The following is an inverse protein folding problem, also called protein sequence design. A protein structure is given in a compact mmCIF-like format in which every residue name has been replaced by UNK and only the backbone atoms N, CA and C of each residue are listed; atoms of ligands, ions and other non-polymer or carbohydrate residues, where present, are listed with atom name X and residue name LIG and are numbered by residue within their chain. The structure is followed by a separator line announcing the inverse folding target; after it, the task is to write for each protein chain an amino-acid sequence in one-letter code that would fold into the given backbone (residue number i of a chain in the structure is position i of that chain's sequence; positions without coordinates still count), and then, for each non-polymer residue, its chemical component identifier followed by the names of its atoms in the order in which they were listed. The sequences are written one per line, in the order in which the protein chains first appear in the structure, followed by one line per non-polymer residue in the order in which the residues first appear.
data_IF_587416616680
#
_entry.id   IF_587416616680
#
_cell.length_a   1.000
_cell.length_b   1.000
_cell.length_c   1.000
_cell.angle_alpha   90.00
_cell.angle_beta   90.00
_cell.angle_gamma   90.00
#
_symmetry.space_group_name_H-M   'P 1'
#
loop_
_entity.id
_entity.type
_entity.pdbx_description
1 polymer ?
#
# COMPACT_ATOMS: atom_id res chain seq x y z
N UNK A 1 14.89 12.88 10.69
CA UNK A 1 14.54 13.00 12.02
C UNK A 1 15.79 12.28 13.13
N UNK A 2 16.32 12.49 14.16
CA UNK A 2 17.09 11.99 15.24
C UNK A 2 17.09 10.92 15.73
N UNK A 3 17.44 10.09 16.28
CA UNK A 3 17.40 8.58 17.12
C UNK A 3 17.93 8.62 18.33
N UNK A 4 17.38 8.64 19.18
CA UNK A 4 17.87 8.29 20.53
C UNK A 4 17.83 7.14 21.14
N UNK A 5 19.13 6.80 21.03
CA UNK A 5 19.71 5.29 21.41
C UNK A 5 19.70 5.76 23.10
N UNK A 6 19.90 6.52 23.87
CA UNK A 6 19.77 6.78 25.41
C UNK A 6 18.10 5.58 25.34
N UNK A 7 17.17 6.19 25.00
CA UNK A 7 15.58 6.21 25.43
C UNK A 7 15.32 4.43 25.00
N UNK A 8 16.09 3.88 23.84
CA UNK A 8 16.28 2.41 23.47
C UNK A 8 16.82 1.89 24.74
N UNK A 9 17.68 2.22 25.14
CA UNK A 9 18.64 1.14 26.32
C UNK A 9 18.00 1.52 27.57
N UNK A 10 17.47 2.89 27.78
CA UNK A 10 17.11 2.67 29.41
C UNK A 10 15.64 3.69 29.86
N UNK A 11 14.70 3.65 28.47
CA UNK A 11 13.17 3.54 28.67
C UNK A 11 12.79 3.37 27.84
N UNK A 12 13.34 1.36 27.33
CA UNK A 12 12.18 0.24 27.24
C UNK A 12 11.76 1.11 25.39
N UNK A 13 12.29 1.58 24.97
CA UNK A 13 11.30 2.21 23.40
C UNK A 13 12.16 1.27 22.38
N UNK A 14 11.50 0.51 22.00
CA UNK A 14 11.37 -0.70 21.14
C UNK A 14 11.14 -0.01 19.56
N UNK A 15 12.10 -0.85 18.69
CA UNK A 15 12.60 -0.53 17.36
C UNK A 15 12.31 -1.83 16.63
N UNK A 16 11.29 -1.88 15.94
CA UNK A 16 11.04 -2.98 14.70
C UNK A 16 11.49 -2.48 13.52
N UNK A 17 12.13 -3.25 12.60
CA UNK A 17 11.82 -3.19 11.05
C UNK A 17 11.17 -4.02 10.59
N UNK A 18 10.39 -3.81 9.73
CA UNK A 18 9.43 -4.83 9.33
C UNK A 18 9.51 -4.33 7.76
N UNK A 19 9.24 -5.86 7.03
CA UNK A 19 9.65 -5.14 5.45
C UNK A 19 8.64 -6.55 4.93
N UNK A 20 7.72 -5.74 3.99
CA UNK A 20 6.54 -6.42 3.82
C UNK A 20 5.66 -7.13 4.34
N UNK A 21 4.97 -7.94 4.07
CA UNK A 21 4.22 -8.91 5.01
C UNK A 21 4.22 -10.73 4.48
N UNK A 22 3.73 -11.41 5.48
CA UNK A 22 4.06 -12.64 5.25
C UNK A 22 2.55 -13.35 4.05
N UNK A 23 2.19 -14.67 4.07
CA UNK A 23 1.16 -15.26 3.92
C UNK A 23 0.36 -15.22 4.98
N UNK A 24 0.51 -14.93 6.18
CA UNK A 24 -0.67 -15.09 7.48
C UNK A 24 -1.19 -13.77 7.55
N UNK A 25 -0.33 -12.76 7.04
CA UNK A 25 -0.90 -11.30 6.99
C UNK A 25 -1.86 -11.09 5.92
N UNK A 26 -1.47 -11.95 4.74
CA UNK A 26 -2.49 -11.79 3.57
C UNK A 26 -3.59 -12.65 4.00
N UNK A 27 -3.63 -14.10 4.90
CA UNK A 27 -4.72 -14.45 5.11
C UNK A 27 -5.55 -13.65 5.87
N UNK A 28 -5.30 -12.68 6.43
CA UNK A 28 -6.03 -12.12 7.93
C UNK A 28 -6.67 -10.87 7.28
N UNK A 29 -5.88 -10.37 6.40
CA UNK A 29 -6.24 -9.30 5.46
C UNK A 29 -7.73 -9.75 4.53
N UNK A 30 -7.57 -10.61 3.96
CA UNK A 30 -8.66 -11.42 3.07
C UNK A 30 -10.27 -11.22 3.98
N UNK A 31 -9.92 -12.37 5.18
CA UNK A 31 -10.98 -12.72 6.66
C UNK A 31 -11.41 -11.06 6.84
N UNK A 32 -10.81 -10.12 7.08
CA UNK A 32 -10.72 -9.00 7.68
C UNK A 32 -11.90 -8.67 6.39
N UNK A 33 -11.01 -8.60 4.82
CA UNK A 33 -12.32 -7.73 3.88
C UNK A 33 -13.66 -8.83 3.90
N UNK A 34 -13.42 -10.00 4.01
CA UNK A 34 -14.60 -10.78 3.66
C UNK A 34 -15.88 -10.55 4.78
N UNK A 35 -15.49 -10.03 6.01
CA UNK A 35 -16.22 -9.40 7.14
C UNK A 35 -16.53 -7.81 7.09
N UNK A 36 -16.05 -7.40 6.25
CA UNK A 36 -16.67 -5.94 5.97
C UNK A 36 -15.53 -5.06 6.81
N UNK A 37 -14.67 -5.78 7.36
CA UNK A 37 -14.34 -4.88 8.70
C UNK A 37 -12.97 -3.56 8.10
N UNK A 38 -12.28 -4.32 6.68
CA UNK A 38 -11.64 -2.82 6.26
C UNK A 38 -12.44 -3.14 4.74
N UNK A 39 -12.29 -1.87 3.94
CA UNK A 39 -12.34 -1.92 2.42
C UNK A 39 -11.18 -1.67 1.58
N UNK A 40 -10.78 -2.51 0.86
CA UNK A 40 -9.15 -2.29 0.04
C UNK A 40 -10.11 -0.90 -1.14
N UNK A 41 -11.39 -0.98 -1.37
CA UNK A 41 -11.52 0.47 -2.85
C UNK A 41 -11.28 1.61 -1.97
N UNK A 42 -11.15 1.90 -0.43
CA UNK A 42 -10.63 3.02 0.24
C UNK A 42 -9.04 3.66 -0.10
N UNK A 43 -8.59 2.63 -0.22
CA UNK A 43 -6.90 2.87 -1.14
C UNK A 43 -6.57 3.12 -2.96
N UNK A 44 -7.93 2.76 -3.44
CA UNK A 44 -7.56 2.82 -4.62
C UNK A 44 -7.95 4.74 -5.44
N UNK A 45 -7.29 5.14 -5.46
CA UNK A 45 -7.24 6.52 -6.18
C UNK A 45 -7.85 7.12 -7.75
N UNK A 46 -7.13 5.98 -8.63
CA UNK A 46 -7.61 6.17 -9.97
C UNK A 46 -7.35 4.89 -10.25
N UNK A 47 -8.74 4.61 -11.77
CA UNK A 47 -8.22 3.58 -11.94
C UNK A 47 -8.12 3.34 -13.68
N UNK A 48 -7.65 2.55 -14.34
CA UNK A 48 -7.18 2.85 -15.60
C UNK A 48 -7.17 1.36 -16.79
N UNK A 49 -7.29 1.67 -17.62
CA UNK A 49 -6.89 0.63 -18.93
C UNK A 49 -5.04 -0.08 -19.17
N UNK A 50 -4.82 -0.98 -19.84
CA UNK A 50 -3.77 -1.32 -19.88
C UNK A 50 -2.84 -0.57 -20.49
N UNK A 51 -3.48 0.68 -21.88
CA UNK A 51 -3.31 1.59 -22.66
C UNK A 51 -2.41 2.40 -21.65
N UNK A 52 -2.77 2.95 -20.19
CA UNK A 52 -1.91 3.90 -19.64
C UNK A 52 -1.15 3.53 -18.52
N UNK A 53 -0.91 2.31 -18.67
CA UNK A 53 0.39 1.65 -17.59
C UNK A 53 1.72 2.05 -17.73
N UNK A 54 2.48 2.75 -19.26
CA UNK A 54 3.71 3.21 -19.29
C UNK A 54 3.57 4.50 -18.55
N UNK A 55 2.85 5.24 -19.34
CA UNK A 55 2.48 6.72 -18.84
C UNK A 55 2.53 6.50 -17.83
N UNK A 56 1.99 6.09 -16.50
CA UNK A 56 1.28 6.37 -15.38
C UNK A 56 2.53 5.71 -14.22
N UNK A 57 3.18 4.55 -15.10
CA UNK A 57 4.56 4.46 -14.43
C UNK A 57 5.53 4.95 -13.99
N UNK A 58 5.99 5.96 -16.11
CA UNK A 58 6.93 6.76 -16.09
C UNK A 58 6.79 7.82 -15.04
N UNK A 59 5.60 7.96 -14.63
CA UNK A 59 5.03 9.38 -13.97
C UNK A 59 4.65 9.22 -12.80
N UNK A 60 4.58 8.19 -12.35
CA UNK A 60 4.05 8.25 -10.78
C UNK A 60 4.36 9.07 -9.56
N UNK A 61 5.86 9.73 -9.48
CA UNK A 61 6.06 10.46 -8.48
C UNK A 61 4.84 11.53 -8.75
N UNK A 62 4.54 12.13 -9.65
CA UNK A 62 4.10 13.15 -10.14
C UNK A 62 2.48 13.26 -10.21
N UNK A 63 2.10 11.90 -10.36
CA UNK A 63 0.35 11.34 -9.73
C UNK A 63 -0.05 11.16 -8.78
N UNK A 64 -0.49 12.31 -8.13
CA UNK A 64 -1.10 11.68 -6.86
C UNK A 64 -2.17 10.82 -6.24
N UNK A 65 -2.00 10.87 -4.86
CA UNK A 65 -2.86 9.71 -4.95
C UNK A 65 -2.37 8.19 -4.31
N UNK A 66 -3.40 7.03 -3.94
CA UNK A 66 -2.09 6.25 -2.97
C UNK A 66 -2.01 4.77 -3.78
N UNK A 67 -2.95 4.26 -4.77
CA UNK A 67 -3.31 3.33 -5.43
C UNK A 67 -4.03 3.25 -6.56
N UNK A 68 -3.19 2.99 -7.70
CA UNK A 68 -3.91 3.57 -9.47
C UNK A 68 -4.33 1.73 -9.57
N UNK A 69 -5.21 1.03 -9.87
CA UNK A 69 -5.56 -0.18 -10.57
C UNK A 69 -5.50 0.46 -11.67
N UNK A 70 -4.88 -0.78 -12.67
CA UNK A 70 -5.32 -1.18 -13.83
C UNK A 70 -5.99 -2.09 -14.31
N UNK A 71 -6.89 -2.54 -15.22
CA UNK A 71 -7.49 -3.13 -16.01
C UNK A 71 -6.74 -3.66 -17.23
N UNK A 72 -6.48 -4.63 -17.53
CA UNK A 72 -5.50 -5.55 -18.56
C UNK A 72 -6.81 -5.49 -19.74
N UNK A 73 -8.21 -5.87 -19.39
CA UNK A 73 -9.30 -5.79 -20.79
C UNK A 73 -10.10 -5.14 -20.79
N UNK A 74 -9.74 -3.27 -20.11
CA UNK A 74 -10.32 -2.64 -20.73
C UNK A 74 -9.78 -1.29 -20.99
N UNK A 75 -10.36 -1.01 -21.93
CA UNK A 75 -10.23 0.76 -22.27
C UNK A 75 -10.40 1.44 -21.48
N UNK A 76 -10.21 2.19 -20.82
CA UNK A 76 -10.85 3.40 -20.04
C UNK A 76 -11.04 4.82 -21.08
N UNK A 77 -11.46 5.56 -20.97
CA UNK A 77 -11.09 6.59 -21.79
C UNK A 77 -10.89 8.01 -20.71
#
# INVERSE_FOLDING_TARGET
AMCNFYNVHYMSTHIVGTSGGNTQDMIESLQMMEKNLISPAAMITHIGGLNCVVNTTLNLPKISGSKKLIYTNIELK
#
